data_IF_035477004411
#
_entry.id   IF_035477004411
#
_cell.length_a   1.000
_cell.length_b   1.000
_cell.length_c   1.000
_cell.angle_alpha   90.00
_cell.angle_beta   90.00
_cell.angle_gamma   90.00
#
_symmetry.space_group_name_H-M   'P 1'
#
loop_
_entity.id
_entity.type
_entity.pdbx_description
1 polymer ?
#
# COMPACT_ATOMS: atom_id res chain seq x y z
N UNK A 1 16.64 9.79 18.55
CA UNK A 1 16.25 7.85 18.75
C UNK A 1 14.89 7.91 19.42
N UNK A 2 14.58 7.09 18.75
CA UNK A 2 12.81 7.01 19.65
C UNK A 2 13.17 6.18 21.01
N UNK A 3 14.15 5.18 21.02
CA UNK A 3 14.20 4.49 22.40
C UNK A 3 15.06 5.08 23.36
N UNK A 4 15.99 5.79 23.27
CA UNK A 4 16.19 7.32 24.23
C UNK A 4 15.05 8.17 24.61
N UNK A 5 14.16 8.67 23.44
CA UNK A 5 13.55 10.08 24.04
C UNK A 5 11.90 8.95 24.75
N UNK A 6 12.03 7.59 24.47
CA UNK A 6 10.63 7.07 25.11
C UNK A 6 10.82 5.95 26.29
N UNK A 7 12.61 6.27 26.65
CA UNK A 7 12.95 5.29 27.90
C UNK A 7 12.60 3.76 27.72
N UNK A 8 12.67 3.34 26.14
CA UNK A 8 12.36 2.26 26.13
C UNK A 8 13.57 0.80 26.96
N UNK A 9 13.21 0.07 27.55
CA UNK A 9 14.00 -0.86 28.01
C UNK A 9 15.13 -0.93 27.22
N UNK A 10 16.61 -1.19 27.97
CA UNK A 10 17.63 -1.98 27.75
C UNK A 10 18.11 -3.05 26.61
N UNK A 11 16.77 -3.77 26.63
CA UNK A 11 16.52 -4.84 25.74
C UNK A 11 15.98 -4.87 24.71
N UNK A 12 15.20 -4.05 24.39
CA UNK A 12 15.20 -3.72 23.25
C UNK A 12 15.40 -4.40 22.07
N UNK A 13 15.33 -4.61 21.19
CA UNK A 13 15.42 -5.52 19.71
C UNK A 13 14.95 -4.13 18.86
N UNK A 14 15.89 -3.26 18.09
CA UNK A 14 15.77 -2.59 17.59
C UNK A 14 16.25 -3.03 16.06
N UNK A 15 15.80 -2.98 14.54
CA UNK A 15 16.03 -3.10 13.46
C UNK A 15 15.32 -1.78 13.03
N UNK A 16 16.64 -1.50 12.04
CA UNK A 16 15.98 -0.29 10.56
C UNK A 16 16.16 -1.28 9.43
N UNK A 17 15.10 -0.64 8.42
CA UNK A 17 14.45 -1.49 7.72
C UNK A 17 14.69 -0.62 6.67
N UNK A 18 15.98 -0.65 5.16
CA UNK A 18 16.13 0.54 4.36
C UNK A 18 15.89 0.00 2.73
N UNK A 19 16.25 1.09 2.39
CA UNK A 19 16.39 0.60 0.18
C UNK A 19 14.62 -0.30 -0.21
N UNK A 20 13.34 -0.13 0.61
CA UNK A 20 12.69 -0.81 0.64
C UNK A 20 11.57 0.57 -0.20
N UNK A 21 11.92 1.83 0.08
CA UNK A 21 10.74 3.05 -0.28
C UNK A 21 9.30 2.56 0.78
N UNK A 22 8.64 3.41 -0.56
CA UNK A 22 7.28 3.34 -0.51
C UNK A 22 6.46 2.21 0.32
N UNK A 23 6.74 1.09 0.01
CA UNK A 23 6.53 -0.42 0.35
C UNK A 23 6.68 -0.48 2.02
N UNK A 24 7.74 -0.23 2.44
CA UNK A 24 8.54 -0.27 3.55
C UNK A 24 7.36 -0.33 5.03
N UNK A 25 6.40 0.43 4.45
CA UNK A 25 5.53 0.39 5.95
C UNK A 25 4.58 -1.13 6.24
N UNK A 26 4.17 -2.02 5.35
CA UNK A 26 3.67 -2.97 5.00
C UNK A 26 4.77 -4.09 5.31
N UNK A 27 5.77 -4.12 4.27
CA UNK A 27 7.26 -4.81 4.26
C UNK A 27 7.55 -5.07 5.76
N UNK A 28 7.38 -4.28 6.95
CA UNK A 28 7.62 -3.94 8.06
C UNK A 28 6.53 -4.67 9.65
N UNK A 29 5.18 -4.75 8.53
CA UNK A 29 4.10 -5.70 9.54
C UNK A 29 4.45 -7.42 8.98
N UNK A 30 4.96 -7.26 7.88
CA UNK A 30 5.38 -8.91 7.47
C UNK A 30 6.99 -9.38 8.40
N UNK A 31 7.65 -8.18 8.84
CA UNK A 31 9.06 -8.64 9.43
C UNK A 31 8.47 -8.87 10.77
N UNK A 32 8.09 -7.84 11.37
CA UNK A 32 6.72 -7.81 12.49
C UNK A 32 5.80 -9.17 12.97
N UNK A 33 5.42 -9.64 11.87
CA UNK A 33 4.65 -10.96 11.82
C UNK A 33 5.58 -12.36 12.22
N UNK A 34 6.88 -12.12 11.30
CA UNK A 34 7.54 -13.38 11.49
C UNK A 34 8.29 -13.26 13.15
N UNK A 35 8.31 -12.06 13.24
CA UNK A 35 9.24 -12.07 14.71
C UNK A 35 8.10 -12.72 15.86
N UNK A 36 7.05 -11.60 15.73
CA UNK A 36 5.84 -12.13 16.83
C UNK A 36 6.12 -13.54 16.43
N UNK A 37 5.64 -14.41 15.63
CA UNK A 37 5.04 -15.91 15.74
C UNK A 37 6.08 -16.96 15.96
N UNK A 38 7.74 -16.81 16.70
CA UNK A 38 8.95 -17.02 17.33
C UNK A 38 8.94 -16.43 18.75
N UNK A 39 7.86 -15.42 19.06
CA UNK A 39 8.21 -14.30 20.27
C UNK A 39 7.41 -15.39 21.59
N UNK A 40 7.67 -15.11 22.80
CA UNK A 40 6.25 -15.11 23.75
C UNK A 40 5.38 -14.65 23.68
N UNK A 41 3.95 -14.99 24.08
CA UNK A 41 2.83 -14.01 24.34
C UNK A 41 2.85 -13.07 25.16
N UNK A 42 2.24 -11.80 24.13
CA UNK A 42 2.40 -10.36 24.93
C UNK A 42 3.72 -9.71 24.45
N UNK A 43 3.94 -10.03 23.55
CA UNK A 43 5.44 -9.69 23.28
C UNK A 43 5.26 -8.87 22.22
N UNK A 44 5.33 -7.23 22.53
CA UNK A 44 4.85 -6.13 21.25
C UNK A 44 5.94 -5.52 20.89
N UNK A 45 5.54 -5.29 19.43
CA UNK A 45 6.40 -4.54 17.80
C UNK A 45 5.93 -3.74 17.52
N UNK A 46 6.75 -2.63 18.22
CA UNK A 46 6.58 -1.03 17.18
C UNK A 46 7.36 -0.57 16.03
N UNK A 47 6.35 -0.53 14.97
CA UNK A 47 6.46 -0.44 14.16
C UNK A 47 6.76 1.33 13.61
N UNK A 48 7.80 2.32 13.72
CA UNK A 48 7.96 3.96 13.38
C UNK A 48 8.17 3.93 11.88
N UNK A 49 7.43 4.58 10.89
CA UNK A 49 7.30 4.77 9.71
C UNK A 49 7.44 6.28 9.20
N UNK A 50 8.81 6.96 8.95
CA UNK A 50 9.35 8.11 8.86
C UNK A 50 9.69 8.52 7.26
N UNK A 51 9.60 9.90 7.07
CA UNK A 51 9.49 9.81 5.78
C UNK A 51 10.57 11.10 5.54
N UNK A 52 11.11 11.44 5.53
CA UNK A 52 12.04 13.03 5.63
C UNK A 52 13.04 13.18 4.04
N UNK A 53 12.35 14.58 3.67
CA UNK A 53 12.49 14.83 2.69
C UNK A 53 14.22 15.56 2.70
N UNK A 54 14.66 15.85 3.56
CA UNK A 54 15.45 17.16 4.16
C UNK A 54 16.93 16.81 3.11
N UNK A 55 16.92 15.92 2.87
CA UNK A 55 18.13 15.11 2.49
C UNK A 55 18.32 14.58 0.74
N UNK A 56 17.02 14.55 0.23
CA UNK A 56 16.49 13.94 -1.03
C UNK A 56 15.75 15.57 -2.09
N UNK A 57 15.58 16.05 -1.76
CA UNK A 57 15.92 17.84 -2.73
C UNK A 57 16.36 17.88 -3.96
N UNK A 58 15.94 16.97 -5.09
CA UNK A 58 16.73 17.38 -6.23
C UNK A 58 16.67 18.50 -6.76
N UNK A 59 18.17 19.47 -6.99
CA UNK A 59 18.66 20.36 -7.60
C UNK A 59 18.28 20.66 -9.15
N UNK A 60 18.84 19.97 -10.23
CA UNK A 60 18.90 19.81 -10.84
C UNK A 60 17.85 20.03 -12.15
N UNK A 61 17.67 19.28 -13.23
CA UNK A 61 17.17 19.86 -14.38
C UNK A 61 15.83 18.35 -14.83
N UNK A 62 16.68 17.48 -14.79
CA UNK A 62 15.96 16.50 -14.84
C UNK A 62 14.74 16.33 -14.94
N UNK A 63 13.29 16.24 -15.82
CA UNK A 63 12.38 16.32 -15.31
C UNK A 63 11.43 14.70 -14.58
N UNK A 64 12.44 13.75 -15.05
CA UNK A 64 12.32 12.41 -13.96
C UNK A 64 12.43 12.39 -12.36
N UNK A 65 13.37 13.38 -12.46
CA UNK A 65 13.77 13.64 -11.13
C UNK A 65 12.99 14.50 -10.24
N UNK A 66 12.52 15.75 -10.73
CA UNK A 66 12.17 17.26 -10.80
C UNK A 66 10.50 16.61 -10.35
N UNK A 67 10.03 15.66 -10.44
CA UNK A 67 8.76 15.02 -10.21
C UNK A 67 8.62 14.67 -8.88
N UNK A 68 9.45 13.86 -8.54
CA UNK A 68 9.81 13.78 -6.52
C UNK A 68 9.09 14.49 -5.49
N UNK A 69 9.87 16.14 -6.35
CA UNK A 69 9.84 17.05 -5.21
C UNK A 69 8.23 17.82 -5.81
N UNK A 70 7.43 17.53 -6.43
CA UNK A 70 6.04 17.97 -6.38
C UNK A 70 5.43 17.14 -5.64
N UNK A 71 5.52 15.35 -5.61
CA UNK A 71 4.84 14.51 -5.10
C UNK A 71 5.33 14.47 -3.55
N UNK A 72 6.24 13.99 -3.23
CA UNK A 72 6.59 13.45 -1.99
C UNK A 72 6.32 14.74 -1.00
N UNK A 73 6.05 14.23 0.10
CA UNK A 73 5.98 14.94 1.99
C UNK A 73 6.24 14.10 2.99
N UNK A 74 7.28 15.08 3.67
CA UNK A 74 7.64 14.97 4.89
C UNK A 74 6.05 13.88 5.97
N UNK A 75 6.28 12.98 6.38
CA UNK A 75 5.13 12.19 7.10
C UNK A 75 5.72 10.96 8.23
N UNK A 76 4.77 10.83 9.34
CA UNK A 76 5.75 10.01 10.26
C UNK A 76 3.71 9.52 10.46
N UNK A 77 4.32 7.75 10.71
CA UNK A 77 3.21 6.89 11.26
C UNK A 77 3.48 5.92 12.09
N UNK A 78 3.29 5.57 12.95
CA UNK A 78 3.79 3.92 14.19
C UNK A 78 2.34 3.37 14.39
N UNK A 79 2.50 2.38 14.15
CA UNK A 79 1.41 1.35 14.58
C UNK A 79 2.27 0.36 15.34
N UNK A 80 1.52 -0.52 16.36
CA UNK A 80 2.56 -1.13 17.48
C UNK A 80 1.46 -2.92 17.00
N UNK A 81 1.93 -3.66 17.06
CA UNK A 81 2.07 -5.26 16.92
C UNK A 81 2.02 -6.01 17.69
N UNK A 82 0.74 -7.00 18.40
CA UNK A 82 1.14 -7.91 19.22
C UNK A 82 1.00 -9.07 19.12
N UNK A 83 1.28 -10.32 19.45
CA UNK A 83 0.53 -12.08 19.82
C UNK A 83 -0.15 -11.71 21.03
N UNK A 84 -0.26 -11.00 21.14
CA UNK A 84 -1.90 -10.80 22.19
C UNK A 84 -3.10 -10.28 21.57
N UNK A 85 -4.10 -10.95 21.80
CA UNK A 85 -5.18 -10.25 21.05
C UNK A 85 -5.84 -9.03 22.65
N UNK A 86 -5.12 -8.73 23.71
CA UNK A 86 -5.31 -7.78 24.45
C UNK A 86 -5.05 -6.17 23.68
N UNK A 87 -5.85 -4.91 24.13
CA UNK A 87 -6.23 -3.76 23.66
C UNK A 87 -5.76 -4.15 21.80
N UNK A 88 -6.44 -5.50 21.32
CA UNK A 88 -5.90 -4.90 19.74
C UNK A 88 -7.02 -4.61 19.08
N UNK A 89 -7.10 -3.43 18.00
CA UNK A 89 -8.21 -2.83 16.99
C UNK A 89 -8.51 -3.31 16.12
N UNK A 90 -7.01 -3.59 15.50
CA UNK A 90 -7.51 -4.57 14.29
C UNK A 90 -6.56 -6.17 14.42
N UNK A 91 -6.87 -7.02 14.17
CA UNK A 91 -6.34 -8.50 13.53
C UNK A 91 -5.06 -8.42 12.26
N UNK A 92 -4.34 -8.82 12.15
CA UNK A 92 -3.79 -9.20 11.12
C UNK A 92 -3.71 -10.19 10.33
N UNK A 93 -4.70 -10.11 9.20
CA UNK A 93 -5.22 -11.31 8.46
C UNK A 93 -3.66 -11.65 7.20
N UNK A 94 -4.13 -11.90 5.99
CA UNK A 94 -3.24 -12.43 4.79
C UNK A 94 -1.96 -11.48 4.71
N UNK A 95 -0.55 -11.69 4.25
CA UNK A 95 0.05 -10.78 4.27
C UNK A 95 0.84 -11.51 2.64
N UNK A 96 0.99 -10.94 1.76
CA UNK A 96 1.61 -11.08 0.80
C UNK A 96 2.42 -10.23 -0.23
N UNK A 97 3.26 -10.44 0.02
CA UNK A 97 4.63 -9.93 -1.23
C UNK A 97 5.12 -10.53 -2.27
N UNK A 98 5.27 -9.76 -3.27
CA UNK A 98 5.42 -9.91 -4.48
C UNK A 98 6.64 -9.26 -5.13
N UNK A 99 7.83 -9.72 -5.58
CA UNK A 99 8.68 -8.74 -6.24
C UNK A 99 8.73 -8.95 -7.80
N UNK A 100 9.02 -7.88 -8.90
CA UNK A 100 8.62 -7.94 -10.37
C UNK A 100 10.42 -7.11 -10.50
N UNK A 101 11.70 -6.87 -9.71
CA UNK A 101 12.81 -6.53 -9.82
C UNK A 101 14.07 -7.34 -10.87
N UNK A 102 12.88 -8.38 -11.00
CA UNK A 102 14.22 -8.95 -12.20
C UNK A 102 14.03 -9.08 -13.52
N UNK A 103 13.00 -8.24 -13.93
CA UNK A 103 12.67 -6.91 -14.95
C UNK A 103 13.45 -5.65 -14.88
N UNK A 104 14.42 -5.80 -15.60
CA UNK A 104 15.29 -4.57 -15.97
C UNK A 104 14.49 -3.28 -15.90
N UNK A 105 13.16 -3.18 -16.18
CA UNK A 105 11.76 -2.52 -16.71
C UNK A 105 11.24 -1.99 -15.11
N UNK A 106 11.39 -2.96 -14.38
CA UNK A 106 10.94 -2.69 -12.84
C UNK A 106 11.81 -2.14 -11.67
N UNK A 107 12.79 -2.94 -11.98
CA UNK A 107 14.38 -2.54 -11.55
C UNK A 107 14.60 -1.35 -11.42
N UNK A 108 14.49 -0.60 -12.79
CA UNK A 108 14.82 1.26 -13.10
C UNK A 108 13.86 1.84 -12.64
N UNK A 109 12.81 1.23 -12.39
CA UNK A 109 11.49 2.12 -12.52
C UNK A 109 11.04 3.46 -11.46
N UNK A 110 12.13 3.17 -10.43
CA UNK A 110 12.46 4.00 -9.16
C UNK A 110 13.94 3.90 -9.14
N UNK A 111 14.41 4.70 -8.91
CA UNK A 111 15.70 4.68 -9.25
C UNK A 111 16.37 6.00 -8.74
N UNK A 112 17.64 5.60 -7.34
CA UNK A 112 18.28 6.77 -6.66
C UNK A 112 19.79 7.10 -7.62
N UNK A 113 19.48 7.89 -8.75
CA UNK A 113 21.32 7.95 -9.37
C UNK A 113 21.59 9.57 -9.34
N UNK A 114 22.46 9.93 -9.70
CA UNK A 114 23.37 11.23 -9.77
C UNK A 114 22.54 11.39 -11.65
N UNK A 115 21.97 13.11 -11.54
CA UNK A 115 22.51 13.46 -12.89
C UNK A 115 23.67 13.86 -13.42
N UNK A 116 23.63 14.01 -15.07
CA UNK A 116 24.80 14.36 -15.15
C UNK A 116 25.65 15.62 -15.19
N UNK A 117 25.31 16.25 -14.16
CA UNK A 117 25.95 17.86 -13.17
C UNK A 117 26.13 16.88 -11.90
N UNK A 118 26.58 15.66 -11.44
CA UNK A 118 26.43 15.22 -9.98
C UNK A 118 25.45 15.69 -9.00
N UNK A 119 24.16 16.15 -9.47
CA UNK A 119 23.16 16.38 -8.77
C UNK A 119 22.63 15.18 -8.53
N UNK A 120 21.79 14.30 -6.93
CA UNK A 120 21.82 13.10 -6.78
C UNK A 120 19.95 13.41 -6.45
N UNK A 121 19.01 12.28 -7.37
CA UNK A 121 17.72 12.32 -7.35
C UNK A 121 16.94 11.25 -7.47
N UNK A 122 15.83 11.07 -7.29
CA UNK A 122 15.04 9.74 -7.36
C UNK A 122 14.40 10.19 -8.27
N UNK A 123 14.53 9.43 -9.96
CA UNK A 123 14.43 9.57 -11.15
C UNK A 123 13.22 7.95 -10.76
N UNK A 124 11.65 8.98 -11.33
CA UNK A 124 10.58 8.64 -11.36
C UNK A 124 10.45 8.04 -13.18
N UNK A 125 9.85 6.58 -13.36
CA UNK A 125 10.30 6.17 -14.86
C UNK A 125 8.90 6.80 -15.09
N UNK A 126 8.66 7.10 -17.04
CA UNK A 126 7.35 6.88 -17.18
C UNK A 126 6.37 5.94 -16.97
N UNK A 127 6.86 4.61 -17.08
CA UNK A 127 6.01 3.79 -17.04
C UNK A 127 5.75 3.29 -15.86
N UNK A 128 6.16 4.26 -14.68
CA UNK A 128 5.83 4.13 -13.30
C UNK A 128 4.18 3.03 -12.81
N UNK A 129 3.12 3.79 -13.74
CA UNK A 129 1.92 2.92 -13.39
C UNK A 129 1.48 1.85 -14.25
N UNK A 130 2.46 1.86 -14.93
CA UNK A 130 2.14 0.33 -16.07
C UNK A 130 2.70 -1.02 -15.40
N UNK A 131 4.03 -0.47 -14.64
CA UNK A 131 5.02 -1.38 -13.92
C UNK A 131 3.94 -1.32 -12.47
N UNK A 132 3.07 -0.13 -12.17
CA UNK A 132 2.66 -0.42 -10.80
C UNK A 132 1.08 -1.67 -11.29
N UNK A 133 0.67 -1.36 -11.98
CA UNK A 133 -0.44 -2.50 -13.04
C UNK A 133 0.26 -3.98 -13.15
N UNK A 134 1.08 -4.01 -13.85
CA UNK A 134 2.18 -5.60 -13.69
C UNK A 134 2.59 -6.09 -12.44
N UNK A 135 2.89 -5.33 -11.24
CA UNK A 135 3.25 -5.89 -10.09
C UNK A 135 1.95 -6.42 -9.04
N UNK A 136 0.60 -5.54 -9.39
CA UNK A 136 -0.37 -5.73 -8.68
C UNK A 136 -0.99 -6.92 -8.95
N UNK A 137 -1.09 -7.15 -10.74
CA UNK A 137 -1.27 -8.45 -11.27
C UNK A 137 -0.83 -9.63 -10.69
N UNK A 138 0.65 -9.58 -10.37
CA UNK A 138 0.98 -10.85 -10.28
C UNK A 138 1.11 -11.04 -8.60
N UNK A 139 0.76 -10.09 -7.70
CA UNK A 139 0.26 -9.76 -6.32
C UNK A 139 -1.36 -10.42 -6.10
N UNK A 140 -1.49 -10.01 -6.97
CA UNK A 140 -3.49 -10.77 -7.21
C UNK A 140 -3.37 -12.07 -7.30
N UNK A 141 -2.91 -12.38 -8.47
CA UNK A 141 -2.26 -13.57 -8.08
C UNK A 141 -1.87 -15.16 -7.10
N UNK A 142 -1.11 -14.12 -6.32
CA UNK A 142 -0.71 -14.44 -5.00
C UNK A 142 -1.95 -14.71 -4.39
N UNK A 143 -2.13 -13.33 -3.66
CA UNK A 143 -3.46 -12.80 -2.44
C UNK A 143 -4.57 -13.64 -2.65
N UNK A 144 -5.42 -13.06 -4.21
CA UNK A 144 -6.46 -13.62 -4.29
C UNK A 144 -7.17 -14.90 -3.98
N UNK A 145 -6.44 -16.04 -3.83
CA UNK A 145 -6.67 -17.27 -3.78
C UNK A 145 -7.07 -17.52 -2.22
N UNK A 146 -5.69 -16.83 -1.27
CA UNK A 146 -5.97 -17.10 0.48
C UNK A 146 -6.76 -16.27 1.03
N UNK A 147 -7.58 -15.22 0.21
CA UNK A 147 -8.36 -13.78 0.68
C UNK A 147 -10.04 -13.70 0.07
N UNK A 148 -10.25 -14.29 -1.02
CA UNK A 148 -11.44 -14.82 -1.87
C UNK A 148 -12.32 -15.65 -1.58
N UNK A 149 -13.60 -15.52 -1.43
CA UNK A 149 -14.58 -16.53 -1.00
C UNK A 149 -14.37 -17.46 -2.18
N UNK A 150 -15.04 -18.70 -1.89
CA UNK A 150 -15.04 -19.92 -3.01
C UNK A 150 -15.99 -19.68 -4.27
N UNK A 151 -16.80 -18.95 -3.48
CA UNK A 151 -17.42 -18.52 -5.31
C UNK A 151 -17.15 -17.50 -6.27
N UNK A 152 -16.09 -16.86 -5.65
CA UNK A 152 -15.36 -15.82 -6.79
C UNK A 152 -14.29 -16.38 -7.16
N UNK A 153 -13.44 -17.32 -6.66
CA UNK A 153 -12.29 -18.39 -7.13
C UNK A 153 -13.23 -19.43 -7.95
N UNK A 154 -14.61 -20.02 -8.14
CA UNK A 154 -15.28 -20.99 -9.04
C UNK A 154 -15.24 -19.86 -10.42
N UNK A 155 -15.38 -18.88 -10.25
CA UNK A 155 -15.85 -18.13 -11.50
C UNK A 155 -14.48 -17.29 -12.10
N UNK A 156 -13.10 -17.21 -11.33
CA UNK A 156 -12.22 -17.27 -12.09
C UNK A 156 -11.94 -18.88 -12.66
N UNK A 157 -11.89 -20.00 -11.84
CA UNK A 157 -11.47 -21.39 -12.47
C UNK A 157 -12.30 -21.13 -13.84
N UNK A 158 -13.73 -21.00 -13.88
CA UNK A 158 -14.25 -21.32 -15.03
C UNK A 158 -14.31 -20.70 -16.11
N UNK A 159 -13.70 -18.86 -15.56
CA UNK A 159 -13.33 -18.17 -16.79
C UNK A 159 -11.70 -18.57 -17.58
N UNK A 160 -10.90 -19.32 -16.88
CA UNK A 160 -9.65 -19.86 -17.04
C UNK A 160 -10.29 -21.12 -17.93
N UNK A 161 -10.99 -22.07 -17.88
CA UNK A 161 -11.61 -23.39 -18.57
C UNK A 161 -12.16 -22.71 -19.76
N UNK A 162 -12.84 -21.74 -19.71
CA UNK A 162 -13.74 -21.21 -20.88
C UNK A 162 -13.01 -20.62 -21.57
N UNK A 163 -11.73 -19.82 -21.43
CA UNK A 163 -10.34 -19.24 -22.56
C UNK A 163 -9.78 -20.54 -23.30
N UNK A 164 -9.51 -21.41 -22.20
CA UNK A 164 -8.44 -22.59 -22.78
C UNK A 164 -9.52 -24.08 -24.04
N UNK A 165 -10.46 -24.11 -23.59
CA UNK A 165 -11.63 -24.61 -23.96
C UNK A 165 -11.66 -23.79 -25.44
N UNK A 166 -11.92 -22.50 -25.94
CA UNK A 166 -11.79 -21.86 -26.85
C UNK A 166 -10.92 -21.71 -27.49
N UNK A 167 -9.52 -21.95 -26.92
CA UNK A 167 -8.15 -21.65 -27.68
C UNK A 167 -8.34 -23.38 -28.37
N UNK A 168 -8.16 -24.20 -27.96
CA UNK A 168 -8.37 -25.49 -28.60
C UNK A 168 -9.27 -25.34 -29.63
N UNK A 169 -10.74 -24.72 -29.49
CA UNK A 169 -11.82 -25.24 -30.64
C UNK A 169 -11.40 -23.83 -31.39
N UNK A 170 -10.05 -23.63 -31.32
CA UNK A 170 -9.87 -22.65 -33.02
C UNK A 170 -10.30 -21.17 -32.86
N UNK A 171 -11.58 -21.19 -32.25
CA UNK A 171 -12.04 -19.51 -32.02
C UNK A 171 -10.78 -18.46 -30.92
N UNK A 172 -10.57 -18.04 -32.61
CA UNK A 172 -9.04 -16.90 -31.86
C UNK A 172 -9.83 -15.39 -31.26
N UNK A 173 -11.20 -15.56 -30.63
CA UNK A 173 -11.51 -14.63 -30.05
C UNK A 173 -11.25 -14.01 -28.44
N UNK A 174 -10.36 -12.78 -28.53
CA UNK A 174 -10.09 -12.46 -27.30
C UNK A 174 -11.17 -12.68 -25.64
N UNK A 175 -11.07 -13.26 -24.81
CA UNK A 175 -12.08 -14.06 -24.14
C UNK A 175 -11.50 -12.98 -23.15
N UNK A 176 -11.91 -12.15 -22.49
CA UNK A 176 -11.80 -11.13 -21.35
C UNK A 176 -11.71 -12.20 -20.03
N UNK A 177 -10.88 -12.30 -19.38
CA UNK A 177 -11.06 -13.01 -17.99
C UNK A 177 -12.00 -12.84 -17.19
N UNK A 178 -12.31 -13.16 -16.20
CA UNK A 178 -13.42 -12.62 -15.40
C UNK A 178 -12.06 -12.21 -14.32
N UNK A 179 -12.70 -10.51 -13.87
CA UNK A 179 -12.07 -10.04 -12.87
C UNK A 179 -12.99 -10.52 -11.11
N UNK A 180 -12.10 -10.73 -10.72
CA UNK A 180 -12.64 -10.75 -9.38
C UNK A 180 -12.91 -9.57 -8.55
N UNK A 181 -14.17 -10.13 -8.00
CA UNK A 181 -14.94 -9.19 -7.10
C UNK A 181 -14.20 -8.67 -5.48
N UNK A 182 -13.13 -8.21 -5.35
CA UNK A 182 -12.76 -7.68 -4.28
C UNK A 182 -13.28 -7.18 -3.04
N UNK A 183 -14.45 -6.42 -3.01
CA UNK A 183 -15.13 -6.03 -2.46
C UNK A 183 -16.64 -6.95 -1.69
N UNK A 184 -16.18 -8.43 -2.39
CA UNK A 184 -16.70 -9.51 -1.57
C UNK A 184 -15.73 -9.74 -0.56
N UNK A 185 -14.81 -9.76 -0.31
CA UNK A 185 -13.79 -9.84 0.37
C UNK A 185 -13.11 -8.84 1.78
N UNK A 186 -13.35 -7.45 1.35
CA UNK A 186 -12.98 -6.49 1.84
C UNK A 186 -13.94 -5.38 2.25
N UNK A 187 -14.19 -4.77 3.27
CA UNK A 187 -15.48 -3.55 3.21
C UNK A 187 -14.10 -1.92 2.47
N UNK A 188 -13.53 -2.29 2.80
CA UNK A 188 -12.67 -1.06 2.99
C UNK A 188 -11.01 -1.05 2.26
N UNK A 189 -10.74 -0.26 1.23
CA UNK A 189 -9.53 -0.45 0.67
C UNK A 189 -8.51 1.00 0.84
N UNK A 190 -6.86 0.60 1.09
CA UNK A 190 -5.91 1.56 1.57
C UNK A 190 -4.92 1.37 0.55
N UNK A 191 -4.63 2.07 -0.67
CA UNK A 191 -4.44 2.06 -1.61
C UNK A 191 -3.19 3.30 -1.35
N UNK A 192 -1.88 2.79 -1.53
CA UNK A 192 -0.64 3.92 -1.36
C UNK A 192 -0.57 5.02 -2.11
N UNK A 193 -1.01 6.43 -1.39
CA UNK A 193 -0.91 7.25 -2.07
C UNK A 193 0.32 7.86 -3.10
N UNK A 194 0.71 7.16 -3.69
CA UNK A 194 2.18 6.98 -4.84
C UNK A 194 2.61 8.53 -5.93
N UNK A 195 0.72 8.56 -6.45
CA UNK A 195 0.71 9.29 -6.86
C UNK A 195 -0.71 9.45 -7.86
N UNK A 196 -1.12 9.96 -8.55
CA UNK A 196 -2.55 10.04 -9.12
C UNK A 196 -2.72 8.67 -9.71
N UNK A 197 -1.54 8.90 -10.93
CA UNK A 197 -1.69 7.47 -12.04
C UNK A 197 -1.31 6.32 -11.36
N UNK A 198 -0.74 5.82 -10.44
CA UNK A 198 -0.92 4.76 -9.67
C UNK A 198 -1.92 4.53 -9.02
N UNK A 199 -2.18 5.24 -8.14
CA UNK A 199 -4.35 4.63 -7.73
C UNK A 199 -5.09 4.42 -8.93
N UNK A 200 -5.42 5.15 -10.07
CA UNK A 200 -5.67 5.14 -11.17
C UNK A 200 -5.89 3.95 -11.75
N UNK A 201 -4.38 3.35 -11.78
CA UNK A 201 -3.99 1.89 -12.32
C UNK A 201 -4.41 0.72 -11.44
N UNK A 202 -4.56 1.10 -10.24
CA UNK A 202 -5.13 0.02 -9.20
C UNK A 202 -6.73 -0.25 -9.34
N UNK A 203 -7.14 1.05 -8.80
CA UNK A 203 -8.67 1.51 -9.46
C UNK A 203 -9.19 0.31 -10.17
N UNK A 204 -8.81 0.96 -11.61
CA UNK A 204 -9.02 0.48 -12.70
C UNK A 204 -8.48 -0.88 -12.71
N UNK A 205 -7.29 -1.24 -12.20
CA UNK A 205 -7.13 -2.70 -12.26
C UNK A 205 -7.41 -3.79 -10.80
N UNK A 206 -8.37 -3.12 -9.92
CA UNK A 206 -9.20 -4.39 -9.07
C UNK A 206 -10.55 -3.76 -9.48
N UNK A 207 -11.12 -2.78 -10.39
CA UNK A 207 -12.63 -2.43 -10.59
C UNK A 207 -13.30 -1.54 -9.48
N UNK A 208 -12.50 -1.17 -8.54
CA UNK A 208 -13.15 0.03 -7.56
C UNK A 208 -13.91 1.06 -7.86
N UNK A 209 -14.95 1.32 -7.37
CA UNK A 209 -15.76 2.32 -7.21
C UNK A 209 -14.76 4.00 -6.98
N UNK A 210 -15.14 5.28 -6.88
CA UNK A 210 -14.87 6.23 -6.85
C UNK A 210 -14.39 6.51 -5.01
N UNK A 211 -15.51 6.07 -4.33
CA UNK A 211 -15.75 5.84 -2.95
C UNK A 211 -14.34 4.96 -2.68
N UNK A 212 -14.43 3.95 -3.18
CA UNK A 212 -13.63 2.94 -2.54
C UNK A 212 -11.80 3.33 -2.13
N UNK A 213 -11.24 4.06 -3.67
CA UNK A 213 -10.33 4.93 -3.63
C UNK A 213 -10.42 6.60 -3.33
N UNK A 214 -11.12 6.68 -1.90
CA UNK A 214 -11.58 8.20 -1.75
C UNK A 214 -10.36 8.54 -0.60
N UNK A 215 -10.24 7.20 0.41
CA UNK A 215 -8.83 7.46 1.37
C UNK A 215 -7.90 7.65 0.82
N UNK A 216 -7.35 7.19 -0.53
CA UNK A 216 -6.25 6.99 -1.07
C UNK A 216 -5.93 8.40 -1.93
N UNK A 217 -7.15 8.85 -2.57
CA UNK A 217 -7.02 10.02 -3.31
C UNK A 217 -6.66 11.57 -2.12
N UNK A 218 -7.87 11.43 -1.42
CA UNK A 218 -7.58 12.32 -0.48
C UNK A 218 -6.32 12.44 0.44
N UNK A 219 -6.04 11.34 0.81
CA UNK A 219 -4.56 11.39 1.28
C UNK A 219 -3.64 12.16 0.51
N UNK A 220 -3.45 11.60 -0.34
CA UNK A 220 -2.79 11.95 -1.81
C UNK A 220 -2.77 14.07 -1.86
N UNK A 221 -4.52 14.52 -2.35
CA UNK A 221 -4.60 15.19 -2.27
C UNK A 221 -4.11 16.71 -0.95
N UNK A 222 -4.34 15.98 0.16
CA UNK A 222 -4.30 16.75 1.73
C UNK A 222 -2.47 16.85 2.05
N UNK A 223 -1.89 15.71 2.09
CA UNK A 223 -1.01 15.17 2.20
C UNK A 223 0.73 14.99 1.77
N UNK A 224 -0.08 14.29 0.01
CA UNK A 224 0.42 14.29 -0.55
C UNK A 224 1.32 13.39 -0.39
N UNK A 225 2.53 12.64 -1.39
CA UNK A 225 3.19 11.34 -1.43
C UNK A 225 4.02 11.08 0.11
N UNK A 226 3.59 10.90 1.53
CA UNK A 226 4.06 10.25 2.34
C UNK A 226 4.87 8.56 2.72
N UNK A 227 5.24 8.55 1.38
CA UNK A 227 5.96 7.61 1.28
C UNK A 227 5.22 5.97 2.23
N UNK A 228 6.28 5.41 2.83
CA UNK A 228 5.91 4.02 3.54
C UNK A 228 4.83 4.42 4.69
N UNK A 229 4.33 5.73 5.16
CA UNK A 229 3.04 5.78 5.99
C UNK A 229 2.16 6.16 5.20
N UNK A 230 2.05 6.20 4.34
CA UNK A 230 0.56 6.77 3.43
C UNK A 230 -0.39 6.00 3.53
N UNK A 231 -0.59 4.72 3.54
CA UNK A 231 -1.20 4.06 4.14
C UNK A 231 -1.99 4.25 4.92
N UNK A 232 -1.34 4.53 6.58
CA UNK A 232 -1.85 4.70 7.30
C UNK A 232 -2.32 6.07 7.76
N UNK A 233 -2.27 6.85 7.00
CA UNK A 233 -3.20 7.63 7.19
C UNK A 233 -4.49 7.41 6.27
N UNK A 234 -4.61 6.69 5.05
CA UNK A 234 -5.59 6.23 4.62
C UNK A 234 -6.74 5.92 5.83
N UNK A 235 -6.18 4.89 6.35
CA UNK A 235 -6.71 4.33 7.53
C UNK A 235 -6.89 5.26 8.39
N UNK A 236 -6.40 6.32 8.84
CA UNK A 236 -7.09 6.94 9.99
C UNK A 236 -7.75 8.26 8.84
N UNK A 237 -8.31 8.57 7.85
CA UNK A 237 -9.29 8.85 7.18
C UNK A 237 -10.61 8.43 7.01
N UNK A 238 -10.11 6.84 7.05
CA UNK A 238 -11.34 6.03 7.15
C UNK A 238 -11.84 5.61 8.41
N UNK A 239 -11.34 6.17 9.36
CA UNK A 239 -11.67 6.13 10.63
C UNK A 239 -12.58 7.42 11.47
N UNK A 240 -11.49 8.78 10.24
CA UNK A 240 -12.01 9.90 10.95
C UNK A 240 -13.53 10.11 10.06
N UNK A 241 -13.83 9.26 9.19
CA UNK A 241 -14.96 9.59 8.51
C UNK A 241 -15.89 8.40 9.27
N UNK A 242 -15.83 8.22 10.42
CA UNK A 242 -16.88 7.12 11.15
C UNK A 242 -17.42 5.96 10.30
N UNK A 243 -16.39 5.67 9.21
CA UNK A 243 -16.93 4.24 8.24
C UNK A 243 -16.09 2.64 8.49
N UNK A 244 -14.90 2.63 9.61
CA UNK A 244 -14.82 1.80 10.19
C UNK A 244 -15.88 0.89 11.07
N UNK A 245 -16.10 -0.34 10.83
CA UNK A 245 -17.08 -1.10 11.72
C UNK A 245 -16.74 -2.17 12.32
N UNK A 246 -17.12 -2.69 13.24
CA UNK A 246 -16.74 -3.96 14.03
C UNK A 246 -16.72 -4.96 12.86
N UNK A 247 -15.70 -5.74 12.92
CA UNK A 247 -15.93 -6.87 11.73
C UNK A 247 -15.64 -6.40 10.31
N UNK A 248 -15.48 -5.36 10.00
CA UNK A 248 -14.64 -4.52 8.57
C UNK A 248 -13.59 -5.35 8.66
N UNK A 249 -13.40 -5.64 7.43
CA UNK A 249 -12.35 -5.63 6.56
C UNK A 249 -11.54 -4.74 5.75
N UNK A 250 -10.50 -4.62 6.33
CA UNK A 250 -9.38 -3.68 5.25
C UNK A 250 -8.25 -4.16 4.04
N UNK A 251 -8.25 -4.36 3.01
CA UNK A 251 -6.89 -4.26 2.46
C UNK A 251 -5.84 -3.21 1.99
N UNK A 252 -4.71 -3.22 2.59
CA UNK A 252 -3.91 -2.16 2.28
C UNK A 252 -3.16 -2.13 1.43
N UNK A 253 -2.71 -1.91 0.33
CA UNK A 253 -1.52 -1.87 -0.65
C UNK A 253 -0.74 -1.01 -0.89
N UNK A 254 0.59 -1.33 -0.97
CA UNK A 254 1.71 -0.58 -1.36
C UNK A 254 2.85 -1.31 -2.04
N UNK A 255 3.69 0.10 -2.93
CA UNK A 255 4.76 -0.42 -4.09
C UNK A 255 5.72 0.43 -3.66
N UNK A 256 7.00 -0.26 -3.30
CA UNK A 256 8.47 0.22 -3.38
C UNK A 256 9.09 0.20 -4.64
N UNK A 257 10.39 0.41 -4.31
CA UNK A 257 11.61 0.60 -5.47
C UNK A 257 12.04 -0.55 -5.48
N UNK A 258 12.88 -1.22 -6.60
CA UNK A 258 13.13 -2.58 -6.98
C UNK A 258 11.84 -3.65 -7.04
N UNK A 259 11.38 -2.59 -8.06
CA UNK A 259 9.40 -2.86 -7.77
C UNK A 259 8.96 -4.25 -7.03
N UNK A 260 8.39 -3.66 -6.40
CA UNK A 260 7.67 -4.95 -5.38
C UNK A 260 5.81 -4.19 -5.60
N UNK A 261 5.02 -5.45 -4.76
CA UNK A 261 3.91 -5.03 -4.28
C UNK A 261 3.52 -5.48 -3.08
N UNK A 262 3.09 -4.75 -2.06
CA UNK A 262 2.62 -5.74 -0.64
C UNK A 262 0.70 -5.46 -0.45
N UNK A 263 0.50 -6.48 0.01
CA UNK A 263 -0.98 -6.29 0.27
C UNK A 263 -1.16 -7.11 1.75
N UNK A 264 -1.34 -6.25 2.47
CA UNK A 264 -2.12 -7.12 3.79
C UNK A 264 -3.51 -6.42 4.45
N UNK A 265 -4.27 -7.72 4.45
CA UNK A 265 -5.13 -7.74 5.17
C UNK A 265 -5.78 -7.47 6.59
N UNK A 266 -6.62 -6.60 7.00
CA UNK A 266 -6.83 -6.71 8.46
C UNK A 266 -8.10 -7.00 8.54
N UNK A 267 -8.36 -7.33 9.68
CA UNK A 267 -10.03 -6.85 10.54
C UNK A 267 -10.08 -6.25 11.23
N UNK A 268 -10.94 -5.60 11.48
CA UNK A 268 -11.53 -4.63 12.41
C UNK A 268 -12.10 -5.13 13.43
N UNK A 269 -11.18 -5.20 15.00
CA UNK A 269 -11.85 -5.82 16.23
C UNK A 269 -12.65 -5.22 17.20
N UNK A 270 -11.93 -3.71 17.08
CA UNK A 270 -12.64 -2.98 17.89
C UNK A 270 -12.55 -1.37 17.33
N UNK A 271 -13.26 -0.36 16.44
CA UNK A 271 -13.36 0.55 15.98
C UNK A 271 -12.69 1.53 16.98
N UNK A 272 -12.30 2.79 15.89
CA UNK A 272 -11.68 3.97 17.17
C UNK A 272 -12.69 4.36 17.76
N UNK A 273 -13.45 5.16 18.64
CA UNK A 273 -14.20 5.66 19.78
C UNK A 273 -14.33 7.13 19.20
N UNK A 274 -13.26 7.70 18.72
CA UNK A 274 -13.78 9.20 18.40
C UNK A 274 -12.47 9.24 17.18
N UNK A 275 -12.47 10.09 16.01
CA UNK A 275 -11.41 10.79 15.25
C UNK A 275 -10.03 11.33 15.98
N UNK A 276 -9.12 10.54 15.74
CA UNK A 276 -7.77 10.94 15.78
C UNK A 276 -7.00 10.93 14.53
N UNK A 277 -5.72 11.62 15.23
CA UNK A 277 -4.87 11.99 14.28
C UNK A 277 -4.74 12.68 13.26
N UNK A 278 -4.06 12.99 11.72
CA UNK A 278 -3.63 13.65 11.24
C UNK A 278 -4.88 14.64 10.12
N UNK A 279 -5.89 13.51 10.55
CA UNK A 279 -7.47 14.27 10.26
C UNK A 279 -8.06 14.99 10.84
N UNK A 280 -8.02 14.98 12.38
CA UNK A 280 -9.14 15.61 13.34
C UNK A 280 -9.57 16.98 12.68
N UNK A 281 -8.78 17.92 12.11
CA UNK A 281 -9.05 19.16 12.86
C UNK A 281 -9.69 19.77 10.93
N UNK A 282 -9.70 18.27 10.27
CA UNK A 282 -9.94 18.94 8.22
C UNK A 282 -11.04 17.78 8.36
N UNK A 283 -11.04 16.55 8.54
CA UNK A 283 -11.90 15.26 7.62
C UNK A 283 -13.00 15.86 7.23
N UNK A 284 -13.89 17.10 8.24
CA UNK A 284 -15.11 17.52 7.73
C UNK A 284 -15.20 18.44 6.38
N UNK A 285 -13.94 18.85 5.44
CA UNK A 285 -14.26 19.62 4.59
C UNK A 285 -13.86 18.78 3.52
N UNK A 286 -13.50 17.24 3.75
CA UNK A 286 -13.51 16.33 2.75
C UNK A 286 -14.42 15.05 2.78
N UNK A 287 -14.58 14.76 1.23
CA UNK A 287 -13.76 14.64 0.36
C UNK A 287 -13.87 16.29 -0.46
N UNK A 288 -12.84 16.48 -0.90
CA UNK A 288 -13.14 17.83 -2.54
C UNK A 288 -12.83 17.12 -3.60
N UNK A 289 -13.86 18.01 -4.33
CA UNK A 289 -13.90 17.37 -5.79
C UNK A 289 -12.22 17.94 -6.41
N UNK A 290 -11.63 16.47 -7.26
CA UNK A 290 -10.35 16.72 -7.75
C UNK A 290 -10.85 17.13 -9.00
N UNK A 291 -10.21 17.77 -9.91
CA UNK A 291 -9.84 18.27 -11.32
C UNK A 291 -9.84 16.94 -12.12
N UNK A 292 -10.82 16.62 -12.66
CA UNK A 292 -10.44 16.46 -14.15
C UNK A 292 -9.87 16.90 -14.87
N UNK A 293 -8.75 15.80 -15.64
CA UNK A 293 -7.35 16.35 -15.95
C UNK A 293 -7.55 15.09 -17.46
N UNK A 294 -7.82 16.09 -18.12
CA UNK A 294 -8.06 15.22 -19.64
C UNK A 294 -6.26 14.65 -20.00
#
# INVERSE_FOLDING_TARGET
>A
MVVNRYKLRAEVQNVNLSGMGCSAGLVSVGLAKNLLQVSPPGTNVLIVSTEILSSQYYVGTERAMLLPNCLFRMGAAAMILSNSPDHARFRLGRVVRTVTAARDSDYRCVFQEEDEQGNTGIRLSKDLATTAGHALKSNIAAFGPLVLPASEQLLVAISFLKRKLKQLSGHAGKVRLYRPDFRTAFEHFCIHAGGRGVIDEVQHGLGLSDDDVEASRMTLHRFGNTSSSSVLYELAYLEAKGRMKRGDRVWMISFGAGFDCNSVAWECVKPAPDADGPWVDCIHRYPVQLPEIA
#
